data_IF_112524234926
#
_entry.id   IF_112524234926
#
_cell.length_a   1.000
_cell.length_b   1.000
_cell.length_c   1.000
_cell.angle_alpha   90.00
_cell.angle_beta   90.00
_cell.angle_gamma   90.00
#
_symmetry.space_group_name_H-M   'P 1'
#
loop_
_entity.id
_entity.type
_entity.pdbx_description
1 polymer ?
#
# COMPACT_ATOMS: atom_id res chain seq x y z
N UNK A 1 -69.49 -3.41 -15.42
CA UNK A 1 -69.33 -3.19 -13.89
C UNK A 1 -67.43 -3.47 -13.63
N UNK A 2 -66.77 -1.62 -13.80
CA UNK A 2 -65.61 -1.72 -13.74
C UNK A 2 -65.42 -1.36 -12.34
N UNK A 3 -64.39 -2.45 -11.76
CA UNK A 3 -64.06 -2.58 -10.43
C UNK A 3 -62.50 -2.09 -10.55
N UNK A 4 -62.24 -0.94 -10.03
CA UNK A 4 -60.86 -0.42 -9.93
C UNK A 4 -60.45 -0.75 -8.60
N UNK A 5 -59.22 -1.51 -8.73
CA UNK A 5 -58.50 -1.62 -7.59
C UNK A 5 -57.85 -0.58 -6.93
N UNK A 6 -58.27 -0.09 -5.73
CA UNK A 6 -57.65 0.77 -5.01
C UNK A 6 -55.70 0.14 -4.66
N UNK A 7 -55.09 0.41 -5.02
CA UNK A 7 -54.05 -0.20 -4.50
C UNK A 7 -53.44 0.86 -3.35
N UNK A 8 -53.19 0.27 -1.88
CA UNK A 8 -52.96 1.29 -0.69
C UNK A 8 -51.97 1.69 -0.92
N UNK A 9 -51.81 3.01 -0.23
CA UNK A 9 -50.69 3.29 -0.57
C UNK A 9 -49.85 3.37 0.23
N UNK A 10 -50.31 2.32 0.97
CA UNK A 10 -49.46 2.33 2.48
C UNK A 10 -48.77 1.09 1.99
N UNK A 11 -49.08 0.20 1.29
CA UNK A 11 -48.49 -1.29 0.49
C UNK A 11 -47.39 -0.69 -0.33
N UNK A 12 -47.51 0.25 -0.90
CA UNK A 12 -46.68 0.36 -2.05
C UNK A 12 -45.36 1.29 -1.28
N UNK A 13 -45.53 1.93 -0.16
CA UNK A 13 -44.66 2.67 0.90
C UNK A 13 -43.84 1.58 1.56
N UNK A 14 -44.59 0.65 2.27
CA UNK A 14 -43.90 -0.77 3.05
C UNK A 14 -42.90 -1.15 1.78
N UNK A 15 -43.43 -1.74 0.78
CA UNK A 15 -42.64 -2.49 -0.33
C UNK A 15 -41.07 -1.99 -0.82
N UNK A 16 -40.93 -0.07 -0.99
CA UNK A 16 -40.52 0.54 -1.11
C UNK A 16 -39.21 0.68 0.20
N UNK A 17 -40.39 0.96 1.73
CA UNK A 17 -38.82 0.24 2.55
C UNK A 17 -38.22 -0.37 3.07
N UNK A 18 -38.57 -1.74 2.19
CA UNK A 18 -38.53 -2.95 2.47
C UNK A 18 -37.20 -3.13 1.26
N UNK A 19 -37.48 -2.87 0.26
CA UNK A 19 -36.49 -2.69 -1.02
C UNK A 19 -35.22 -1.56 -0.35
N UNK A 20 -35.28 -0.50 0.25
CA UNK A 20 -34.49 0.26 0.53
C UNK A 20 -33.51 -0.38 1.79
N UNK A 21 -34.20 -1.21 2.59
CA UNK A 21 -33.59 -2.02 4.06
C UNK A 21 -32.91 -3.37 3.35
N UNK A 22 -33.09 -3.89 2.49
CA UNK A 22 -32.85 -4.88 1.53
C UNK A 22 -30.61 -4.23 1.07
N UNK A 23 -30.67 -3.25 1.16
CA UNK A 23 -29.13 -3.22 1.22
C UNK A 23 -28.59 -4.20 2.17
N UNK A 24 -27.97 -4.98 2.09
CA UNK A 24 -27.46 -5.69 3.04
C UNK A 24 -25.69 -4.86 3.38
N UNK A 25 -25.85 -4.19 4.61
CA UNK A 25 -24.70 -3.48 4.85
C UNK A 25 -24.06 -4.72 5.16
N UNK A 26 -23.13 -4.88 4.26
CA UNK A 26 -21.70 -6.04 4.62
C UNK A 26 -21.44 -5.80 5.04
N UNK A 27 -21.45 -6.71 6.50
CA UNK A 27 -20.54 -6.19 7.66
C UNK A 27 -19.25 -6.05 7.44
N UNK A 28 -18.85 -4.98 7.84
CA UNK A 28 -17.42 -4.50 7.59
C UNK A 28 -16.54 -5.32 8.55
N UNK A 29 -15.15 -5.78 7.69
CA UNK A 29 -14.63 -7.13 8.33
C UNK A 29 -13.60 -6.37 9.36
N UNK A 30 -12.93 -5.24 9.35
CA UNK A 30 -11.97 -4.59 10.20
C UNK A 30 -13.09 -3.04 10.65
N UNK A 31 -12.95 -3.01 11.73
CA UNK A 31 -13.80 -1.78 12.51
C UNK A 31 -12.87 -0.39 12.40
N UNK A 32 -11.60 -0.59 12.50
CA UNK A 32 -10.64 0.48 12.45
C UNK A 32 -9.69 0.47 11.31
N UNK A 33 -9.35 0.06 10.17
CA UNK A 33 -9.05 0.07 9.16
C UNK A 33 -9.52 -0.54 8.40
N UNK A 34 -8.66 0.03 7.06
CA UNK A 34 -9.37 -1.12 5.86
C UNK A 34 -8.21 -2.04 5.51
N UNK A 35 -8.30 -3.21 4.57
CA UNK A 35 -7.03 -3.78 4.20
C UNK A 35 -7.45 -4.20 2.87
N UNK A 36 -6.64 -3.90 1.90
CA UNK A 36 -6.18 -4.04 0.63
C UNK A 36 -5.33 -4.61 -0.02
N UNK A 37 -4.89 -5.07 -1.13
CA UNK A 37 -4.41 -5.88 -2.10
C UNK A 37 -4.13 -5.23 -3.35
N UNK A 38 -2.59 -5.32 -3.19
CA UNK A 38 -1.75 -4.36 -4.54
C UNK A 38 -1.80 -5.62 -5.68
N UNK A 39 -2.56 -5.38 -6.97
CA UNK A 39 -1.84 -5.84 -7.96
C UNK A 39 -1.28 -6.00 -8.79
N UNK A 40 -0.33 -6.19 -9.50
CA UNK A 40 0.76 -5.77 -10.05
C UNK A 40 0.41 -5.74 -11.68
N UNK A 41 1.02 -5.01 -12.72
CA UNK A 41 0.18 -5.24 -14.11
C UNK A 41 0.35 -6.74 -14.81
N UNK A 42 1.37 -6.98 -14.45
CA UNK A 42 1.28 -8.61 -14.83
C UNK A 42 0.22 -9.52 -14.39
N UNK A 43 -0.12 -9.22 -13.29
CA UNK A 43 -1.65 -9.93 -12.73
C UNK A 43 -2.66 -9.06 -13.02
N UNK A 44 -2.44 -7.76 -13.24
CA UNK A 44 -3.88 -7.44 -13.72
C UNK A 44 -3.87 -7.44 -15.11
N UNK A 45 -3.08 -7.65 -15.94
CA UNK A 45 -3.02 -8.24 -17.54
C UNK A 45 -3.75 -9.46 -17.83
N UNK A 46 -3.26 -10.52 -16.83
CA UNK A 46 -4.05 -12.07 -16.70
C UNK A 46 -5.43 -11.55 -16.50
N UNK A 47 -5.78 -10.51 -15.90
CA UNK A 47 -7.64 -10.40 -15.41
C UNK A 47 -8.27 -10.31 -16.36
N UNK A 48 -7.96 -10.64 -17.96
CA UNK A 48 -8.51 -10.60 -19.60
C UNK A 48 -9.03 -12.00 -19.70
N UNK A 49 -8.48 -12.71 -18.90
CA UNK A 49 -9.51 -14.03 -18.87
C UNK A 49 -9.91 -13.92 -17.62
N UNK A 50 -11.47 -14.17 -17.79
CA UNK A 50 -12.24 -14.34 -16.05
C UNK A 50 -12.30 -15.51 -15.19
N UNK A 51 -11.60 -16.44 -15.80
CA UNK A 51 -11.80 -17.47 -15.09
C UNK A 51 -10.90 -17.53 -14.35
N UNK A 52 -9.41 -16.75 -14.99
CA UNK A 52 -8.10 -16.92 -14.15
C UNK A 52 -8.43 -15.82 -13.11
N UNK A 53 -9.16 -14.58 -13.22
CA UNK A 53 -9.51 -14.22 -12.00
C UNK A 53 -10.50 -14.50 -11.19
N UNK A 54 -11.31 -15.31 -11.46
CA UNK A 54 -12.54 -15.97 -10.80
C UNK A 54 -11.78 -16.72 -9.90
N UNK A 55 -11.18 -17.45 -10.43
CA UNK A 55 -10.51 -18.55 -9.72
C UNK A 55 -9.35 -18.28 -8.56
N UNK A 56 -8.56 -16.90 -9.27
CA UNK A 56 -8.08 -16.93 -7.96
C UNK A 56 -8.10 -15.95 -6.80
N UNK A 57 -9.06 -15.11 -7.36
CA UNK A 57 -9.70 -14.24 -6.40
C UNK A 57 -10.52 -15.08 -5.46
N UNK A 58 -10.85 -16.41 -5.41
CA UNK A 58 -11.76 -17.14 -4.96
C UNK A 58 -11.00 -17.76 -3.64
N UNK A 59 -9.30 -18.03 -4.20
CA UNK A 59 -8.41 -18.50 -3.22
C UNK A 59 -8.38 -17.74 -2.17
N UNK A 60 -8.31 -16.52 -2.65
CA UNK A 60 -8.13 -14.95 -1.73
C UNK A 60 -9.37 -15.01 -0.62
N UNK A 61 -10.16 -14.56 -1.61
CA UNK A 61 -11.69 -14.00 -0.86
C UNK A 61 -12.53 -15.37 0.43
N UNK A 62 -11.48 -16.49 -0.17
CA UNK A 62 -12.35 -17.65 1.06
C UNK A 62 -11.20 -17.10 2.32
N UNK A 63 -10.45 -16.47 2.64
CA UNK A 63 -8.89 -16.64 3.54
C UNK A 63 -8.98 -15.36 4.31
N UNK A 64 -9.02 -14.25 3.32
CA UNK A 64 -9.04 -12.91 4.04
C UNK A 64 -10.16 -11.70 3.31
N UNK A 65 -10.52 -10.93 4.21
CA UNK A 65 -11.43 -10.37 4.11
C UNK A 65 -10.77 -8.66 3.47
N UNK A 66 -10.87 -8.42 2.27
CA UNK A 66 -9.94 -7.37 1.67
C UNK A 66 -11.61 -6.15 1.10
N UNK A 67 -11.09 -5.14 1.36
CA UNK A 67 -11.82 -3.72 1.24
C UNK A 67 -11.44 -3.37 0.30
N UNK A 68 -10.71 -3.06 -0.50
CA UNK A 68 -10.27 -2.22 -1.57
C UNK A 68 -8.64 -3.07 -2.55
N UNK A 69 -8.77 -2.83 -3.98
CA UNK A 69 -7.80 -3.40 -4.57
C UNK A 69 -7.51 -2.43 -5.40
N UNK A 70 -5.91 -2.52 -5.81
CA UNK A 70 -4.98 -1.63 -6.52
C UNK A 70 -4.53 -2.15 -7.58
N UNK A 71 -5.41 -1.96 -8.80
CA UNK A 71 -4.58 -2.75 -9.98
C UNK A 71 -3.49 -1.56 -10.80
N UNK A 72 -2.76 -2.31 -10.57
CA UNK A 72 -1.56 -1.16 -11.35
C UNK A 72 -1.52 -1.30 -13.21
N UNK A 73 -1.46 -0.13 -13.51
CA UNK A 73 -1.78 0.26 -15.32
C UNK A 73 -0.70 0.08 -15.59
N UNK A 74 0.64 -0.06 -15.21
CA UNK A 74 1.86 0.09 -15.59
C UNK A 74 3.05 -0.51 -14.71
N UNK A 75 4.01 -1.12 -15.52
CA UNK A 75 5.20 -1.70 -15.23
C UNK A 75 6.47 -2.68 -16.10
N UNK A 76 7.24 -2.02 -16.11
CA UNK A 76 8.07 -2.12 -17.11
C UNK A 76 7.48 -2.18 -18.45
N UNK A 77 7.62 -1.18 -18.85
CA UNK A 77 6.74 -0.23 -20.63
C UNK A 77 5.66 -1.90 -20.13
N UNK A 78 4.64 -2.30 -20.11
CA UNK A 78 3.56 -2.73 -19.59
C UNK A 78 2.67 -2.19 -19.48
N UNK A 79 1.54 -1.46 -20.19
CA UNK A 79 0.46 -1.05 -20.14
C UNK A 79 -0.53 -1.84 -20.34
N UNK A 80 -1.89 -1.68 -18.92
CA UNK A 80 -3.03 -2.77 -18.93
C UNK A 80 -3.36 -2.04 -20.05
N UNK A 81 -4.31 -2.92 -20.82
CA UNK A 81 -5.28 -2.21 -21.97
C UNK A 81 -6.74 -1.82 -21.23
N UNK A 82 -7.83 -0.81 -21.81
CA UNK A 82 -8.92 -0.16 -21.10
C UNK A 82 -9.64 -1.87 -21.10
N UNK A 83 -10.10 -2.28 -21.78
CA UNK A 83 -10.82 -3.41 -21.76
C UNK A 83 -10.46 -4.64 -20.45
N UNK A 84 -9.29 -4.80 -20.03
CA UNK A 84 -8.80 -5.51 -19.05
C UNK A 84 -9.34 -4.60 -17.79
N UNK A 85 -8.77 -3.64 -17.60
CA UNK A 85 -9.47 -2.67 -16.53
C UNK A 85 -10.40 -2.59 -16.08
N UNK A 86 -11.19 -2.10 -17.20
CA UNK A 86 -12.88 -2.05 -16.96
C UNK A 86 -13.58 -3.61 -16.46
N UNK A 87 -13.06 -4.35 -17.52
CA UNK A 87 -13.33 -6.03 -17.00
C UNK A 87 -13.14 -6.09 -15.27
N UNK A 88 -11.83 -5.76 -14.92
CA UNK A 88 -11.37 -5.89 -13.62
C UNK A 88 -11.89 -5.51 -12.54
N UNK A 89 -12.51 -3.71 -12.99
CA UNK A 89 -13.19 -3.10 -11.88
C UNK A 89 -14.44 -3.77 -11.61
N UNK A 90 -15.16 -3.91 -12.63
CA UNK A 90 -16.19 -4.44 -12.39
C UNK A 90 -16.62 -5.68 -11.74
N UNK A 91 -15.75 -6.60 -11.62
CA UNK A 91 -15.32 -7.78 -11.29
C UNK A 91 -15.09 -7.52 -9.44
N UNK A 92 -14.58 -6.57 -8.94
CA UNK A 92 -14.31 -6.22 -7.89
C UNK A 92 -15.64 -5.78 -7.60
N UNK A 93 -16.09 -4.55 -7.83
CA UNK A 93 -17.16 -3.55 -7.71
C UNK A 93 -18.78 -4.19 -7.37
N UNK A 94 -18.54 -5.53 -8.64
CA UNK A 94 -19.89 -6.37 -8.64
C UNK A 94 -19.44 -7.06 -7.01
N UNK A 95 -18.49 -7.46 -6.15
CA UNK A 95 -18.98 -7.50 -5.16
C UNK A 95 -18.55 -7.05 -4.06
N UNK A 96 -18.64 -5.44 -4.07
CA UNK A 96 -18.68 -4.60 -3.03
C UNK A 96 -17.07 -4.41 -2.77
N UNK A 97 -16.26 -4.71 -3.88
CA UNK A 97 -14.73 -4.14 -3.29
C UNK A 97 -14.62 -2.86 -4.34
N UNK A 98 -13.86 -2.01 -3.04
CA UNK A 98 -13.60 -0.78 -3.95
C UNK A 98 -12.34 -0.90 -4.68
N UNK A 99 -11.68 -0.12 -5.98
CA UNK A 99 -10.72 -0.08 -6.70
C UNK A 99 -10.21 1.16 -7.04
N UNK A 100 -8.47 1.34 -6.91
CA UNK A 100 -8.01 1.96 -7.01
C UNK A 100 -7.14 1.72 -8.18
N UNK A 101 -5.77 2.66 -8.95
CA UNK A 101 -5.03 2.56 -10.11
C UNK A 101 -3.49 2.15 -8.91
N UNK A 102 -2.76 1.63 -10.09
CA UNK A 102 -1.34 1.95 -9.16
C UNK A 102 -0.39 2.09 -10.34
N UNK A 103 0.16 2.61 -10.09
CA UNK A 103 1.78 2.73 -11.34
C UNK A 103 3.06 2.87 -10.80
N UNK A 104 3.65 2.15 -11.39
CA UNK A 104 5.19 1.57 -11.21
C UNK A 104 6.03 2.30 -12.44
N UNK A 105 6.65 3.53 -12.18
CA UNK A 105 7.61 4.06 -13.33
C UNK A 105 8.95 3.28 -13.49
N UNK A 106 8.76 1.83 -13.96
CA UNK A 106 10.18 1.18 -14.40
C UNK A 106 10.14 0.88 -15.44
N UNK A 107 11.54 1.11 -16.22
CA UNK A 107 11.48 0.40 -17.98
C UNK A 107 12.08 -0.94 -17.91
N UNK A 108 12.24 -1.29 -16.65
CA UNK A 108 13.05 -2.54 -16.66
C UNK A 108 13.34 -2.70 -15.05
N UNK A 109 12.42 -3.69 -14.06
CA UNK A 109 13.19 -3.75 -12.56
C UNK A 109 14.13 -5.11 -13.14
N UNK A 110 14.18 -5.92 -14.09
CA UNK A 110 15.37 -6.79 -14.12
C UNK A 110 16.63 -6.23 -14.26
N UNK A 111 16.80 -4.83 -14.79
CA UNK A 111 17.90 -3.98 -14.83
C UNK A 111 18.10 -3.24 -13.73
N UNK A 112 18.52 -3.98 -12.20
CA UNK A 112 18.70 -2.52 -11.06
C UNK A 112 17.99 -1.52 -11.17
N UNK A 113 16.07 -2.25 -11.49
CA UNK A 113 15.28 -1.20 -11.35
C UNK A 113 15.81 -0.05 -12.32
N UNK A 114 15.68 -0.44 -13.35
CA UNK A 114 15.94 0.80 -14.34
C UNK A 114 14.89 1.76 -14.91
N UNK A 115 14.50 3.15 -14.47
CA UNK A 115 13.72 4.26 -14.43
C UNK A 115 13.53 4.99 -14.99
N UNK A 116 12.71 5.76 -15.59
CA UNK A 116 12.59 7.08 -16.33
C UNK A 116 13.62 7.85 -16.49
N UNK A 117 14.18 8.39 -17.37
CA UNK A 117 15.08 9.65 -16.87
C UNK A 117 14.00 10.77 -17.74
N UNK A 118 13.71 11.29 -16.42
CA UNK A 118 13.06 12.76 -16.17
C UNK A 118 13.63 13.63 -16.81
N UNK A 119 14.42 13.94 -17.36
CA UNK A 119 15.53 14.87 -18.35
C UNK A 119 14.84 14.54 -19.53
N UNK A 120 14.54 13.20 -19.93
CA UNK A 120 14.53 13.10 -22.03
C UNK A 120 12.96 13.39 -22.29
N UNK A 121 12.86 13.94 -23.20
CA UNK A 121 11.65 14.33 -23.65
C UNK A 121 10.75 12.97 -24.25
N UNK A 122 11.42 12.35 -24.29
CA UNK A 122 10.56 10.74 -24.59
C UNK A 122 10.14 10.34 -23.76
N UNK A 123 10.93 10.02 -22.51
CA UNK A 123 10.58 9.22 -21.01
C UNK A 123 9.34 10.53 -20.47
N UNK A 124 9.47 11.54 -20.76
CA UNK A 124 8.67 12.88 -19.82
C UNK A 124 7.66 12.51 -20.76
N UNK A 125 7.24 12.47 -21.99
CA UNK A 125 6.22 11.87 -22.90
C UNK A 125 5.56 10.63 -22.16
N UNK A 126 6.38 10.04 -21.95
CA UNK A 126 5.59 8.42 -21.57
C UNK A 126 5.05 8.64 -20.07
N UNK A 127 6.07 8.96 -18.97
CA UNK A 127 5.24 9.39 -17.78
C UNK A 127 4.06 10.18 -17.62
N UNK A 128 4.01 11.21 -18.48
CA UNK A 128 2.51 11.81 -18.70
C UNK A 128 1.37 11.04 -19.42
N UNK A 129 1.60 10.38 -20.30
CA UNK A 129 0.60 9.05 -20.77
C UNK A 129 0.13 8.19 -20.30
N UNK A 130 1.14 7.48 -19.14
CA UNK A 130 1.04 6.67 -18.28
C UNK A 130 0.20 7.12 -17.14
N UNK A 131 0.07 8.87 -16.70
CA UNK A 131 -0.37 9.33 -15.26
C UNK A 131 -2.07 9.66 -16.10
N UNK A 132 -2.22 9.97 -17.32
CA UNK A 132 -3.78 10.22 -17.99
C UNK A 132 -4.48 8.94 -17.88
N UNK A 133 -3.72 7.86 -18.78
CA UNK A 133 -4.43 6.74 -18.73
C UNK A 133 -4.96 6.02 -17.69
N UNK A 134 -3.99 6.10 -16.86
CA UNK A 134 -4.47 5.60 -14.88
C UNK A 134 -5.57 6.75 -14.90
N UNK A 135 -5.51 8.02 -14.81
CA UNK A 135 -6.45 8.78 -14.28
C UNK A 135 -8.03 8.89 -15.28
N UNK A 136 -7.71 8.25 -16.15
CA UNK A 136 -9.12 8.33 -16.92
C UNK A 136 -10.16 6.73 -16.21
N UNK A 137 -9.18 5.86 -15.75
CA UNK A 137 -9.90 4.86 -15.20
C UNK A 137 -10.12 4.83 -13.74
N UNK A 138 -9.66 5.51 -12.79
CA UNK A 138 -9.60 5.71 -11.67
C UNK A 138 -9.97 7.27 -11.00
N UNK A 139 -10.50 7.47 -10.00
CA UNK A 139 -10.68 8.32 -8.72
C UNK A 139 -9.46 8.84 -7.76
N UNK A 140 -8.83 7.31 -7.54
CA UNK A 140 -7.71 7.28 -6.79
C UNK A 140 -6.76 6.61 -7.62
N UNK A 141 -5.33 6.76 -7.26
CA UNK A 141 -4.46 6.00 -7.63
C UNK A 141 -3.14 6.36 -6.76
N UNK A 142 -2.03 4.99 -6.86
CA UNK A 142 -1.00 4.96 -5.68
C UNK A 142 0.32 5.29 -6.76
N UNK A 143 1.36 5.83 -6.59
CA UNK A 143 2.72 5.77 -7.62
C UNK A 143 3.35 5.16 -6.40
N UNK A 144 3.60 3.62 -6.78
CA UNK A 144 4.50 2.66 -5.80
C UNK A 144 6.11 3.47 -5.74
N UNK A 145 7.16 2.87 -5.37
CA UNK A 145 8.45 3.70 -4.77
C UNK A 145 9.50 3.47 -5.85
N UNK A 146 8.86 3.32 -6.59
CA UNK A 146 9.71 4.24 -8.54
C UNK A 146 9.37 5.02 -8.78
N UNK A 147 9.23 5.82 -8.23
CA UNK A 147 8.81 7.20 -8.67
C UNK A 147 9.96 7.83 -8.68
N UNK A 148 10.98 7.46 -8.88
CA UNK A 148 12.36 8.56 -8.64
C UNK A 148 13.43 8.12 -9.83
N UNK A 149 14.98 9.03 -9.65
CA UNK A 149 15.54 8.57 -10.77
C UNK A 149 17.23 8.45 -10.46
N UNK A 150 17.96 7.03 -11.00
CA UNK A 150 18.94 7.10 -10.58
C UNK A 150 19.70 7.96 -12.04
N UNK A 151 19.05 7.67 -13.00
CA UNK A 151 19.71 8.61 -14.09
C UNK A 151 20.59 9.19 -14.40
N UNK A 152 21.89 8.88 -15.25
CA UNK A 152 23.09 9.59 -15.56
C UNK A 152 23.52 9.67 -16.55
N UNK A 153 22.82 9.70 -17.63
CA UNK A 153 22.80 10.22 -18.89
C UNK A 153 23.33 11.62 -19.30
N UNK A 154 24.23 11.21 -20.83
CA UNK A 154 24.58 13.17 -20.85
C UNK A 154 23.96 13.80 -20.90
N UNK A 155 21.95 13.66 -20.66
CA UNK A 155 21.16 14.74 -21.02
C UNK A 155 21.27 15.37 -19.26
N UNK A 156 21.06 14.55 -18.64
CA UNK A 156 21.13 14.12 -17.08
C UNK A 156 22.52 15.52 -16.25
N UNK A 157 23.58 15.01 -16.84
CA UNK A 157 24.61 15.18 -16.33
C UNK A 157 24.95 16.59 -17.14
N UNK A 158 24.18 16.83 -18.39
CA UNK A 158 23.91 18.55 -18.86
C UNK A 158 23.23 19.56 -18.16
N UNK A 159 22.01 18.83 -17.98
CA UNK A 159 20.95 19.44 -17.42
C UNK A 159 21.44 19.55 -15.63
N UNK A 160 21.61 19.07 -14.98
CA UNK A 160 22.24 19.33 -13.76
C UNK A 160 23.33 20.72 -13.38
N UNK A 161 24.42 20.83 -14.68
CA UNK A 161 25.41 21.23 -14.50
C UNK A 161 26.62 21.61 -13.04
N UNK A 162 26.56 22.22 -12.48
CA UNK A 162 27.33 22.64 -11.29
C UNK A 162 26.55 22.31 -9.86
N UNK A 163 24.85 21.85 -10.19
CA UNK A 163 24.53 21.48 -8.76
C UNK A 163 25.18 19.77 -8.31
N UNK A 164 25.15 19.75 -7.49
CA UNK A 164 24.79 18.15 -6.96
C UNK A 164 23.80 17.56 -6.94
N UNK A 165 23.97 16.14 -7.07
CA UNK A 165 23.15 15.31 -7.56
C UNK A 165 21.94 15.24 -6.89
N UNK A 166 22.01 15.09 -5.55
CA UNK A 166 20.74 15.68 -4.48
C UNK A 166 20.26 16.68 -5.11
N UNK A 167 20.41 17.81 -4.80
CA UNK A 167 19.70 19.16 -4.98
C UNK A 167 19.20 19.13 -6.88
N UNK A 168 19.35 18.73 -7.53
CA UNK A 168 18.84 18.55 -8.88
C UNK A 168 18.27 17.64 -8.91
N UNK A 169 18.48 16.46 -8.64
CA UNK A 169 17.32 15.04 -8.31
C UNK A 169 16.03 15.60 -7.31
N UNK A 170 15.86 16.30 -6.56
CA UNK A 170 14.93 16.78 -5.54
C UNK A 170 13.93 17.94 -6.46
N UNK A 171 14.61 18.78 -6.92
CA UNK A 171 14.59 19.76 -7.82
C UNK A 171 13.39 19.13 -8.82
N UNK A 172 14.14 18.31 -9.71
CA UNK A 172 13.90 17.62 -10.93
C UNK A 172 12.59 16.59 -10.50
N UNK A 173 12.28 15.48 -9.45
CA UNK A 173 11.45 14.91 -9.46
C UNK A 173 10.27 15.99 -8.65
N UNK A 174 10.57 16.76 -7.72
CA UNK A 174 9.22 17.90 -7.40
C UNK A 174 8.63 18.21 -8.66
N UNK A 175 8.82 18.58 -9.64
CA UNK A 175 8.89 19.22 -11.19
C UNK A 175 7.98 18.01 -11.83
N UNK A 176 8.78 16.89 -11.38
CA UNK A 176 7.81 15.77 -12.75
C UNK A 176 6.61 15.55 -12.16
N UNK A 177 6.60 14.96 -10.62
CA UNK A 177 5.39 15.21 -10.21
C UNK A 177 4.36 16.00 -10.27
N UNK A 178 4.76 17.39 -10.34
CA UNK A 178 3.92 18.77 -10.75
C UNK A 178 3.28 18.40 -12.01
N UNK A 179 4.10 18.27 -13.02
CA UNK A 179 3.90 18.69 -14.32
C UNK A 179 3.73 17.38 -15.47
N UNK A 180 4.47 16.29 -14.74
CA UNK A 180 4.22 15.20 -15.62
C UNK A 180 2.69 14.17 -15.10
N UNK A 181 2.70 14.29 -13.69
CA UNK A 181 1.90 14.06 -13.11
C UNK A 181 0.89 13.40 -12.97
N UNK A 182 0.73 15.34 -11.89
CA UNK A 182 -0.69 15.90 -11.43
C UNK A 182 -1.26 16.23 -12.34
N UNK A 183 -0.65 17.49 -12.58
CA UNK A 183 -1.40 18.64 -13.79
C UNK A 183 -1.84 17.77 -14.89
N UNK A 184 -1.46 16.85 -15.46
CA UNK A 184 -2.17 16.07 -16.63
C UNK A 184 -3.35 14.97 -16.03
N UNK A 185 -2.99 13.96 -14.54
CA UNK A 185 -3.95 13.36 -14.53
C UNK A 185 -5.18 13.99 -13.92
N UNK A 186 -5.23 15.03 -13.51
CA UNK A 186 -5.98 16.18 -13.20
C UNK A 186 -6.72 17.06 -13.90
N UNK A 187 -6.32 16.66 -15.36
CA UNK A 187 -6.64 17.55 -16.58
C UNK A 187 -7.83 16.24 -17.06
N UNK A 188 -7.08 15.24 -17.10
CA UNK A 188 -8.34 13.83 -17.57
C UNK A 188 -9.43 13.75 -16.38
N UNK A 189 -9.06 13.38 -15.27
CA UNK A 189 -10.29 13.87 -14.12
C UNK A 189 -9.59 14.45 -12.90
N UNK A 190 -10.61 15.84 -13.10
CA UNK A 190 -10.46 16.71 -11.93
C UNK A 190 -10.72 16.40 -10.50
N UNK A 191 -11.19 14.93 -10.30
CA UNK A 191 -11.66 14.31 -9.15
C UNK A 191 -10.53 13.44 -8.48
N UNK A 192 -9.60 13.15 -9.69
CA UNK A 192 -8.20 12.11 -9.11
C UNK A 192 -7.36 12.14 -8.10
N UNK A 193 -7.50 11.39 -7.05
CA UNK A 193 -6.46 11.69 -5.49
C UNK A 193 -5.22 11.07 -6.41
N UNK A 194 -4.09 11.30 -6.20
CA UNK A 194 -2.87 10.81 -6.55
C UNK A 194 -2.07 10.94 -5.22
N UNK A 195 -1.54 9.74 -4.96
CA UNK A 195 -1.02 9.45 -3.63
C UNK A 195 0.41 9.48 -4.14
N UNK A 196 1.55 9.46 -3.49
CA UNK A 196 2.87 8.88 -3.57
C UNK A 196 3.57 7.89 -2.51
N UNK A 197 4.19 6.81 -2.74
CA UNK A 197 4.63 6.05 -1.74
C UNK A 197 6.06 6.65 -1.46
N UNK A 198 6.45 6.64 -0.26
CA UNK A 198 7.88 6.69 0.20
C UNK A 198 8.21 5.68 0.68
N UNK A 199 9.25 4.91 0.00
CA UNK A 199 9.80 3.61 0.33
C UNK A 199 10.43 3.51 2.08
N UNK A 200 11.06 2.10 2.63
CA UNK A 200 11.64 2.47 3.88
C UNK A 200 12.55 2.67 4.20
N UNK A 201 13.42 2.65 2.81
CA UNK A 201 15.11 2.97 2.94
C UNK A 201 15.51 4.56 2.34
N UNK A 202 15.28 5.21 3.92
CA UNK A 202 15.43 6.63 4.01
C UNK A 202 16.82 6.72 3.47
N UNK A 203 17.75 6.63 3.71
CA UNK A 203 19.05 6.81 3.34
C UNK A 203 19.56 7.28 1.96
N UNK A 204 18.97 6.63 0.93
CA UNK A 204 18.67 6.86 -0.41
C UNK A 204 17.57 8.42 -1.11
N UNK A 205 16.56 8.32 -0.09
CA UNK A 205 15.71 9.33 -0.50
C UNK A 205 16.06 10.56 -1.34
N UNK A 206 17.22 11.24 -0.67
CA UNK A 206 17.33 12.74 -1.38
C UNK A 206 18.25 12.44 -2.74
N UNK A 207 19.52 11.52 -2.39
CA UNK A 207 19.78 11.17 -3.71
C UNK A 207 19.12 10.49 -5.31
N UNK A 208 17.78 9.96 -4.77
CA UNK A 208 16.62 9.53 -6.20
C UNK A 208 15.86 10.75 -6.02
N UNK A 209 16.04 11.87 -5.16
CA UNK A 209 14.81 12.74 -5.72
C UNK A 209 13.41 12.83 -5.20
N UNK A 210 13.36 11.49 -3.75
CA UNK A 210 12.29 11.97 -2.62
C UNK A 210 12.62 13.01 -2.03
N UNK A 211 11.55 14.33 -2.46
CA UNK A 211 11.67 15.60 -1.80
C UNK A 211 10.39 15.54 -0.49
N UNK A 212 11.41 15.06 0.73
CA UNK A 212 10.45 14.43 1.73
C UNK A 212 9.79 16.10 2.26
N UNK A 213 10.64 17.12 2.08
CA UNK A 213 9.72 18.70 2.42
C UNK A 213 8.80 19.38 1.66
N UNK A 214 9.20 18.85 0.22
CA UNK A 214 7.72 19.61 -0.69
C UNK A 214 6.68 18.15 -1.64
N UNK A 215 7.03 17.23 -1.16
CA UNK A 215 6.81 16.18 -1.70
C UNK A 215 5.14 15.68 -1.32
N UNK A 216 5.17 15.53 0.28
CA UNK A 216 4.15 15.18 0.88
C UNK A 216 3.24 16.17 1.02
N UNK A 217 3.18 17.67 0.55
CA UNK A 217 2.30 19.09 0.38
C UNK A 217 1.97 18.53 -0.86
N UNK A 218 2.77 18.16 -1.94
CA UNK A 218 2.30 18.42 -3.30
C UNK A 218 1.07 17.16 -3.99
N UNK A 219 1.33 15.92 -3.22
CA UNK A 219 0.14 15.20 -3.89
C UNK A 219 -1.21 15.26 -3.01
N UNK A 220 -2.08 14.35 -3.35
CA UNK A 220 -3.07 14.61 -2.36
C UNK A 220 -2.76 13.68 -0.84
N UNK A 221 -2.07 12.35 -1.11
CA UNK A 221 -1.85 11.46 -0.14
C UNK A 221 0.03 11.08 0.20
N UNK A 222 0.23 10.82 0.85
CA UNK A 222 1.25 9.90 1.19
C UNK A 222 1.04 8.28 1.70
N UNK A 223 1.60 7.30 1.15
CA UNK A 223 1.61 6.07 1.66
C UNK A 223 3.12 5.70 2.24
N UNK A 224 3.39 4.78 2.80
CA UNK A 224 5.24 4.69 3.37
C UNK A 224 4.83 3.03 3.13
N UNK A 225 6.35 2.91 2.71
CA UNK A 225 6.87 1.26 2.88
C UNK A 225 7.01 1.04 4.12
N UNK A 226 6.67 0.06 4.77
CA UNK A 226 6.38 -0.43 5.98
C UNK A 226 7.28 -1.98 6.34
N UNK A 227 7.89 -2.48 4.74
CA UNK A 227 9.12 -3.95 4.69
C UNK A 227 9.63 -3.97 5.79
N UNK A 228 9.88 -4.74 6.43
CA UNK A 228 10.92 -5.45 7.36
C UNK A 228 11.58 -6.27 7.31
N UNK A 229 11.18 -7.24 5.68
CA UNK A 229 12.01 -8.05 5.17
C UNK A 229 12.62 -9.51 6.30
N UNK A 230 13.47 -10.39 5.37
CA UNK A 230 14.34 -11.70 6.02
C UNK A 230 15.38 -10.92 6.69
N UNK A 231 15.37 -11.27 8.20
CA UNK A 231 16.59 -11.13 9.15
C UNK A 231 17.55 -11.62 8.86
N UNK A 232 17.86 -12.74 7.96
CA UNK A 232 18.73 -13.27 7.53
C UNK A 232 19.27 -12.49 6.35
N UNK A 233 18.74 -11.83 5.48
CA UNK A 233 19.29 -11.35 4.46
C UNK A 233 19.69 -9.57 4.72
N UNK A 234 20.65 -9.22 3.24
CA UNK A 234 21.48 -8.01 3.41
C UNK A 234 20.26 -7.06 3.44
N UNK A 235 18.94 -7.22 2.73
CA UNK A 235 17.60 -6.21 2.97
C UNK A 235 16.89 -6.45 4.46
N UNK A 236 17.35 -7.00 5.22
CA UNK A 236 16.70 -6.83 6.47
C UNK A 236 16.74 -5.28 7.08
N UNK A 237 15.47 -5.05 7.53
CA UNK A 237 15.41 -3.62 8.40
C UNK A 237 15.23 -4.07 10.09
N UNK A 238 15.31 -3.17 10.80
CA UNK A 238 14.96 -3.39 12.28
C UNK A 238 13.30 -3.41 12.43
N UNK A 239 12.45 -4.25 12.71
CA UNK A 239 11.03 -4.68 13.03
C UNK A 239 10.10 -3.29 13.39
N UNK A 240 11.28 -2.53 14.37
CA UNK A 240 10.56 -0.74 14.44
C UNK A 240 10.23 0.14 13.80
N UNK A 241 10.96 -0.35 12.64
CA UNK A 241 10.95 1.04 11.60
C UNK A 241 9.55 1.06 11.15
N UNK A 242 8.73 -0.06 10.98
CA UNK A 242 7.14 -0.21 10.33
C UNK A 242 6.44 0.99 10.76
N UNK A 243 6.68 1.18 12.68
CA UNK A 243 5.83 1.96 13.02
C UNK A 243 6.21 3.70 13.05
N UNK A 244 8.05 3.67 13.04
CA UNK A 244 8.49 4.84 12.93
C UNK A 244 8.31 5.45 11.84
N UNK A 245 8.18 4.77 10.66
CA UNK A 245 7.87 5.64 9.39
C UNK A 245 6.70 6.37 9.05
N UNK A 246 6.13 5.09 9.50
CA UNK A 246 4.50 5.88 9.64
C UNK A 246 4.16 7.25 10.68
N UNK A 247 4.85 7.27 11.52
CA UNK A 247 4.63 8.23 12.67
C UNK A 247 5.54 9.52 11.93
N UNK A 248 6.35 9.14 10.56
CA UNK A 248 7.15 10.72 10.73
C UNK A 248 6.23 11.39 9.55
N UNK A 249 5.63 10.42 8.61
CA UNK A 249 5.20 10.77 7.65
C UNK A 249 3.39 11.69 7.77
N UNK A 250 3.37 11.17 8.70
CA UNK A 250 1.84 11.61 9.83
C UNK A 250 2.40 12.59 10.65
N UNK A 251 3.23 12.81 11.10
CA UNK A 251 3.61 14.31 11.49
C UNK A 251 4.34 15.11 10.27
N UNK A 252 4.69 14.68 9.56
CA UNK A 252 5.27 16.00 8.82
C UNK A 252 3.99 16.26 7.91
N UNK A 253 2.70 15.70 7.88
CA UNK A 253 1.44 15.80 7.03
C UNK A 253 0.24 15.60 7.77
N UNK A 254 -0.13 15.71 9.15
CA UNK A 254 -1.62 15.44 9.68
C UNK A 254 -2.41 14.24 8.96
N UNK A 255 -2.63 13.32 9.07
CA UNK A 255 -4.00 13.34 8.46
C UNK A 255 -3.95 12.67 6.94
N UNK A 256 -3.25 13.08 6.74
CA UNK A 256 -2.35 12.56 5.22
C UNK A 256 -2.14 11.28 4.78
N UNK A 257 -0.86 10.72 5.72
CA UNK A 257 -0.79 9.57 5.51
C UNK A 257 -1.68 8.30 5.68
N UNK A 258 -2.51 7.73 3.94
CA UNK A 258 -3.20 6.97 3.80
C UNK A 258 -2.86 5.26 4.49
N UNK A 259 -1.80 5.15 4.66
CA UNK A 259 -1.30 4.21 5.10
C UNK A 259 -0.09 3.49 4.94
N UNK A 260 -0.17 1.85 5.73
CA UNK A 260 1.16 1.69 5.28
C UNK A 260 1.19 0.15 4.19
N UNK A 261 2.11 0.44 3.68
CA UNK A 261 2.48 -0.75 3.00
C UNK A 261 3.35 -1.96 3.06
N UNK A 262 2.79 -2.95 2.92
CA UNK A 262 3.81 -4.03 3.48
C UNK A 262 4.01 -5.05 2.57
N UNK A 263 5.32 -5.31 2.19
CA UNK A 263 6.12 -6.07 0.73
C UNK A 263 6.86 -6.93 1.71
N UNK A 264 6.36 -8.43 1.79
CA UNK A 264 7.14 -9.58 2.61
C UNK A 264 8.17 -9.59 1.81
N UNK A 265 8.86 -9.44 0.69
CA UNK A 265 9.83 -9.46 0.00
C UNK A 265 10.08 -11.34 -0.67
N UNK A 266 8.90 -11.77 -0.59
CA UNK A 266 8.17 -13.39 -1.07
C UNK A 266 8.62 -14.18 0.26
N UNK A 267 9.21 -15.19 0.14
CA UNK A 267 8.86 -16.31 0.83
C UNK A 267 9.66 -16.57 1.78
N UNK A 268 10.84 -16.18 1.70
CA UNK A 268 11.85 -16.37 3.15
C UNK A 268 11.48 -15.89 4.07
N UNK A 269 10.84 -14.90 4.41
CA UNK A 269 10.30 -14.50 5.63
C UNK A 269 9.91 -15.26 6.42
N UNK A 270 9.72 -15.86 7.98
CA UNK A 270 9.04 -16.22 8.98
C UNK A 270 7.60 -16.12 8.93
N UNK A 271 6.76 -16.62 9.69
CA UNK A 271 5.29 -16.44 9.25
C UNK A 271 5.27 -15.20 10.80
N UNK A 272 6.61 -15.28 11.80
CA UNK A 272 6.21 -14.29 12.87
C UNK A 272 6.74 -12.92 12.30
N UNK A 273 7.73 -13.11 11.34
CA UNK A 273 8.44 -11.61 11.01
C UNK A 273 7.37 -11.04 10.32
N UNK A 274 6.26 -12.08 9.23
CA UNK A 274 5.21 -11.14 8.68
C UNK A 274 4.08 -10.89 9.35
N UNK A 275 3.98 -11.32 10.20
CA UNK A 275 3.10 -11.56 11.57
C UNK A 275 3.32 -9.59 12.60
N UNK A 276 4.56 -9.67 12.68
CA UNK A 276 4.69 -8.84 13.42
C UNK A 276 4.79 -6.83 12.37
N UNK A 277 5.24 -7.75 10.96
CA UNK A 277 5.15 -6.28 10.57
C UNK A 277 4.30 -6.06 10.03
N UNK A 278 2.98 -7.00 9.93
CA UNK A 278 1.43 -6.03 9.84
C UNK A 278 1.31 -5.54 10.66
N UNK A 279 1.34 -6.48 12.65
CA UNK A 279 1.14 -5.52 13.54
C UNK A 279 1.76 -4.38 13.87
N UNK A 280 3.12 -4.01 13.54
CA UNK A 280 3.81 -3.06 14.21
C UNK A 280 2.94 -1.55 13.18
N UNK A 281 2.96 -2.45 11.71
CA UNK A 281 2.52 -1.19 10.47
C UNK A 281 1.25 -0.72 11.36
N UNK A 282 0.15 -1.65 11.95
CA UNK A 282 -1.06 -1.16 12.00
C UNK A 282 -1.39 -0.44 14.11
N UNK A 283 -0.12 -0.77 14.62
CA UNK A 283 0.15 -0.12 15.71
C UNK A 283 0.13 1.70 15.47
N UNK A 284 1.12 1.85 14.28
CA UNK A 284 1.30 2.84 13.99
C UNK A 284 -0.45 4.10 14.11
N UNK A 285 -1.37 3.65 13.91
CA UNK A 285 -2.67 3.39 13.64
C UNK A 285 -2.57 4.51 12.30
N UNK A 286 -2.16 3.87 10.96
CA UNK A 286 -2.25 3.86 9.63
C UNK A 286 -3.90 3.40 9.27
N UNK A 287 -4.90 4.25 8.61
CA UNK A 287 -6.43 3.91 8.21
C UNK A 287 -6.02 2.91 7.22
N UNK A 288 -5.08 2.42 6.72
CA UNK A 288 -5.62 1.09 5.49
C UNK A 288 -4.07 0.57 5.34
N UNK A 289 -4.06 -0.48 5.29
CA UNK A 289 -2.48 -1.39 5.17
C UNK A 289 -3.05 -2.00 3.53
N UNK A 290 -2.06 -1.82 2.87
CA UNK A 290 -1.96 -2.42 1.43
C UNK A 290 -0.62 -4.12 2.07
N UNK A 291 -1.68 -5.00 1.18
CA UNK A 291 -0.81 -5.88 1.05
C UNK A 291 -0.07 -6.41 -0.17
N UNK A 292 1.21 -6.01 -0.26
CA UNK A 292 1.91 -6.47 -1.31
C UNK A 292 2.43 -8.24 -1.80
N UNK A 293 1.80 -8.60 -2.56
CA UNK A 293 1.30 -8.66 -3.88
C UNK A 293 0.11 -9.81 -4.01
N UNK A 294 -0.91 -9.63 -4.96
CA UNK A 294 -1.75 -10.35 -4.91
C UNK A 294 -1.65 -11.87 -5.58
N UNK A 295 -0.11 -11.93 -6.27
CA UNK A 295 0.36 -13.28 -6.40
C UNK A 295 1.07 -14.05 -5.23
N UNK A 296 1.61 -13.12 -3.98
CA UNK A 296 2.13 -13.84 -2.82
C UNK A 296 0.64 -14.16 -2.36
N UNK A 297 -0.06 -13.71 -2.09
CA UNK A 297 -1.60 -14.38 -1.45
C UNK A 297 -2.23 -15.79 -1.95
N UNK A 298 -1.63 -16.37 -3.27
CA UNK A 298 -2.42 -17.23 -3.74
C UNK A 298 -1.52 -18.41 -3.81
N UNK A 299 -0.88 -18.26 -2.46
CA UNK A 299 -0.41 -19.58 -1.83
C UNK A 299 1.03 -20.15 -2.33
N UNK A 300 1.93 -19.81 -1.24
CA UNK A 300 3.20 -20.01 -1.38
C UNK A 300 3.25 -20.84 -0.12
N UNK A 301 4.01 -22.32 -0.04
CA UNK A 301 4.51 -23.26 0.66
C UNK A 301 5.20 -22.68 1.44
N UNK A 302 5.47 -22.53 2.39
CA UNK A 302 6.85 -21.49 3.53
C UNK A 302 7.62 -23.43 3.57
N UNK A 303 8.90 -23.44 3.44
CA UNK A 303 9.55 -23.99 4.01
C UNK A 303 9.35 -23.96 5.32
N UNK A 304 9.76 -25.44 5.65
CA UNK A 304 9.52 -25.57 7.21
C UNK A 304 10.10 -25.24 8.36
N UNK A 305 11.36 -24.49 7.93
CA UNK A 305 12.06 -23.69 8.53
C UNK A 305 11.40 -22.57 9.30
N UNK A 306 10.55 -21.76 8.30
CA UNK A 306 9.76 -20.76 8.76
C UNK A 306 8.82 -20.96 9.33
N UNK A 307 8.36 -21.85 9.74
CA UNK A 307 6.86 -22.22 10.24
C UNK A 307 7.18 -22.23 11.92
N UNK A 308 8.88 -21.87 12.34
CA UNK A 308 9.24 -21.46 13.87
C UNK A 308 9.38 -20.11 13.80
N UNK A 309 9.90 -19.86 14.65
CA UNK A 309 10.13 -18.71 15.77
C UNK A 309 11.60 -18.51 15.16
N UNK A 310 11.88 -16.83 14.55
CA UNK A 310 12.93 -16.83 14.58
C UNK A 310 13.98 -17.40 15.41
N UNK A 311 15.26 -17.74 14.74
CA UNK A 311 16.30 -18.71 16.21
C UNK A 311 15.54 -18.66 17.02
N UNK A 312 14.78 -20.13 17.09
CA UNK A 312 14.17 -20.49 18.36
C UNK A 312 13.57 -19.66 19.44
N UNK A 313 13.39 -18.01 19.02
CA UNK A 313 13.03 -17.31 20.11
C UNK A 313 11.72 -17.25 20.13
N UNK A 314 11.01 -16.72 21.92
CA UNK A 314 9.55 -16.52 22.02
C UNK A 314 8.91 -15.97 20.80
N UNK A 315 7.84 -15.96 20.69
CA UNK A 315 6.70 -15.37 20.26
C UNK A 315 5.70 -15.37 20.68
N UNK A 316 4.32 -14.14 20.35
CA UNK A 316 3.49 -13.21 20.68
C UNK A 316 2.49 -14.42 19.73
N UNK A 317 2.69 -14.92 18.72
CA UNK A 317 1.75 -14.85 17.59
C UNK A 317 1.54 -16.64 17.88
N UNK A 318 0.14 -17.02 17.36
CA UNK A 318 -0.09 -18.43 17.22
C UNK A 318 0.07 -19.03 16.00
N UNK A 319 1.08 -20.22 15.81
CA UNK A 319 1.55 -20.56 14.71
C UNK A 319 0.45 -21.69 14.26
N UNK A 320 -0.22 -22.53 15.44
CA UNK A 320 -1.49 -23.46 15.39
C UNK A 320 -2.64 -22.56 14.51
N UNK A 321 -2.82 -21.39 14.85
CA UNK A 321 -4.73 -20.94 14.33
C UNK A 321 -3.57 -20.14 13.19
N UNK A 322 -2.49 -19.80 12.58
CA UNK A 322 -1.90 -19.13 11.12
C UNK A 322 -1.87 -20.65 10.21
N UNK A 323 -1.83 -21.66 11.02
CA UNK A 323 -1.68 -22.64 9.96
C UNK A 323 -2.71 -23.62 10.09
N UNK A 324 -3.80 -23.50 10.74
CA UNK A 324 -5.23 -23.86 10.62
C UNK A 324 -5.99 -24.55 9.71
N UNK A 325 -6.75 -25.41 9.11
CA UNK A 325 -7.32 -25.12 8.15
C UNK A 325 -8.59 -24.39 8.90
N UNK A 326 -9.26 -23.50 7.37
CA UNK A 326 -10.16 -22.58 7.29
C UNK A 326 -11.45 -24.18 7.40
N UNK A 327 -12.50 -23.55 8.12
CA UNK A 327 -13.78 -24.40 8.24
C UNK A 327 -14.84 -23.48 7.29
N UNK A 328 -15.34 -24.16 6.30
CA UNK A 328 -16.03 -23.49 5.43
C UNK A 328 -17.61 -23.57 6.05
N UNK A 329 -18.29 -22.89 5.61
CA UNK A 329 -19.87 -22.94 6.15
C UNK A 329 -20.95 -24.17 5.89
N UNK A 330 -20.79 -24.70 5.11
CA UNK A 330 -20.80 -26.21 4.27
C UNK A 330 -20.16 -27.32 5.24
N UNK A 331 -19.61 -27.27 6.07
CA UNK A 331 -18.83 -28.05 7.25
C UNK A 331 -17.16 -28.58 6.43
N UNK A 332 -17.11 -27.71 5.13
CA UNK A 332 -15.95 -28.37 4.75
C UNK A 332 -14.84 -27.53 5.13
N UNK A 333 -13.35 -28.00 4.82
CA UNK A 333 -12.34 -27.42 5.14
C UNK A 333 -11.36 -26.93 3.55
N UNK A 334 -11.01 -26.06 3.55
CA UNK A 334 -9.53 -25.45 2.91
C UNK A 334 -8.28 -25.34 3.77
N UNK A 335 -7.07 -26.21 2.97
CA UNK A 335 -6.24 -26.00 3.47
C UNK A 335 -5.27 -24.28 2.76
N UNK A 336 -4.97 -23.80 3.79
CA UNK A 336 -5.05 -22.41 3.66
C UNK A 336 -3.15 -21.61 2.90
N UNK A 337 -3.73 -20.55 2.59
CA UNK A 337 -2.20 -20.12 1.28
C UNK A 337 -1.67 -19.57 2.72
N UNK A 338 0.12 -19.59 2.87
CA UNK A 338 0.57 -19.10 3.72
C UNK A 338 0.58 -17.58 4.62
N UNK A 339 0.25 -16.69 3.07
CA UNK A 339 0.50 -15.22 3.65
C UNK A 339 -1.12 -15.07 3.63
N UNK A 340 -2.04 -14.98 2.77
CA UNK A 340 -3.54 -14.65 3.18
C UNK A 340 -4.21 -14.99 4.36
N UNK A 341 -3.54 -16.30 4.85
CA UNK A 341 -3.95 -16.83 6.20
C UNK A 341 -3.28 -15.91 7.55
N UNK A 342 -1.98 -15.72 7.38
CA UNK A 342 -1.63 -15.39 8.49
C UNK A 342 -2.02 -13.11 8.42
N UNK A 343 -2.31 -13.23 7.75
CA UNK A 343 -2.93 -11.44 7.22
C UNK A 343 -4.30 -11.59 7.80
N UNK A 344 -4.65 -12.83 7.31
CA UNK A 344 -6.46 -12.28 8.09
C UNK A 344 -6.44 -12.75 9.75
N UNK A 345 -5.70 -13.58 10.39
CA UNK A 345 -5.48 -13.91 11.79
C UNK A 345 -4.94 -12.89 12.22
N UNK A 346 -3.98 -12.25 11.82
CA UNK A 346 -2.97 -11.26 12.74
C UNK A 346 -3.96 -9.77 12.65
N UNK A 347 -4.22 -9.12 11.43
CA UNK A 347 -5.03 -8.26 10.64
C UNK A 347 -6.51 -8.22 12.39
N UNK A 348 -7.04 -9.22 12.21
CA UNK A 348 -8.64 -9.49 12.65
C UNK A 348 -8.15 -8.89 14.16
N UNK A 349 -6.45 -10.16 15.08
CA UNK A 349 -6.27 -9.46 16.20
C UNK A 349 -6.09 -8.60 16.22
N UNK A 350 -5.11 -7.64 15.50
CA UNK A 350 -4.55 -6.45 15.96
C UNK A 350 -5.97 -5.34 15.12
N UNK A 351 -6.97 -5.33 14.74
CA UNK A 351 -8.27 -4.59 15.01
C UNK A 351 -8.72 -4.55 15.81
N UNK A 352 -9.13 -5.48 16.67
CA UNK A 352 -9.59 -5.96 18.69
C UNK A 352 -8.46 -5.03 19.01
N UNK A 353 -7.58 -5.08 18.86
CA UNK A 353 -6.16 -4.17 20.02
C UNK A 353 -6.20 -2.56 19.65
N UNK A 354 -6.43 -2.02 18.38
CA UNK A 354 -6.24 -1.02 17.86
C UNK A 354 -7.78 -0.51 18.37
N UNK A 355 -8.39 -0.62 18.28
CA UNK A 355 -10.11 -0.56 18.66
C UNK A 355 -9.98 0.23 20.67
N UNK A 356 -9.00 -0.25 21.11
CA UNK A 356 -8.52 0.38 22.71
C UNK A 356 -7.96 1.02 22.36
N UNK A 357 -6.73 1.24 21.46
CA UNK A 357 -5.89 2.07 21.75
C UNK A 357 -6.11 3.45 21.40
N UNK A 358 -6.07 4.42 22.52
CA UNK A 358 -5.97 6.09 22.06
C UNK A 358 -4.99 6.48 20.78
N UNK A 359 -4.37 7.57 20.32
CA UNK A 359 -3.54 8.15 19.75
C UNK A 359 -2.00 7.84 19.80
N UNK A 360 -1.21 7.42 18.79
CA UNK A 360 0.22 6.96 19.21
C UNK A 360 0.71 8.49 19.88
N UNK A 361 1.72 7.89 20.67
CA UNK A 361 2.46 8.75 21.93
C UNK A 361 3.78 8.45 21.60
N UNK A 362 4.64 8.91 21.98
CA UNK A 362 6.18 8.41 22.37
C UNK A 362 7.14 9.33 22.35
N UNK A 363 8.23 9.04 22.80
CA UNK A 363 9.35 10.19 23.16
C UNK A 363 9.83 10.42 21.91
N UNK A 364 9.60 12.24 21.67
CA UNK A 364 10.34 13.14 20.39
C UNK A 364 11.26 13.26 20.31
N UNK A 365 11.61 12.57 18.93
CA UNK A 365 13.20 12.72 18.10
C UNK A 365 12.86 12.99 17.00
N UNK A 366 14.26 13.87 16.44
CA UNK A 366 13.81 14.90 15.58
C UNK A 366 14.96 14.10 14.44
N UNK A 367 14.15 13.88 13.34
CA UNK A 367 15.15 13.42 12.23
C UNK A 367 14.64 14.71 11.01
N UNK A 368 15.76 15.49 10.46
CA UNK A 368 15.93 16.04 9.85
C UNK A 368 15.37 15.69 7.92
N UNK A 369 14.94 17.16 7.57
CA UNK A 369 14.76 16.69 6.13
C UNK A 369 16.14 16.38 5.58
N UNK A 370 15.95 15.30 4.16
CA UNK A 370 17.19 14.87 3.40
C UNK A 370 18.46 14.66 4.17
N UNK A 371 18.05 14.24 5.05
CA UNK A 371 19.61 13.76 6.27
C UNK A 371 19.30 11.76 5.34
N UNK A 372 20.59 11.35 5.43
CA UNK A 372 21.08 10.68 4.95
C UNK A 372 21.21 9.04 6.26
N UNK A 373 21.11 9.09 7.18
CA UNK A 373 20.95 8.88 8.20
C UNK A 373 20.00 7.27 8.82
N UNK A 374 20.63 6.57 9.14
CA UNK A 374 19.35 5.59 9.78
C UNK A 374 18.53 5.63 11.21
N UNK A 375 17.64 5.36 11.33
CA UNK A 375 16.81 5.44 12.61
C UNK A 375 17.10 3.81 14.04
N UNK A 376 18.39 3.90 13.55
CA UNK A 376 18.70 2.76 14.46
C UNK A 376 18.80 2.82 16.06
N UNK A 377 18.82 4.11 16.49
CA UNK A 377 18.62 4.25 17.85
C UNK A 377 17.22 4.40 18.43
N UNK A 378 16.37 4.71 17.55
CA UNK A 378 15.37 5.11 17.57
C UNK A 378 13.94 3.68 17.39
N UNK A 379 14.47 2.65 16.87
CA UNK A 379 14.26 1.86 16.48
C UNK A 379 14.47 0.73 17.36
N UNK A 380 15.71 0.49 17.83
CA UNK A 380 16.21 0.28 19.02
C UNK A 380 15.09 0.46 20.44
N UNK A 381 15.34 1.41 20.68
CA UNK A 381 14.47 2.44 21.62
C UNK A 381 12.78 1.43 21.56
N UNK A 382 12.31 1.68 20.36
CA UNK A 382 10.91 0.49 20.15
C UNK A 382 10.84 -0.50 20.47
N UNK A 383 11.76 -1.28 20.11
CA UNK A 383 11.62 -2.74 20.34
C UNK A 383 11.71 -3.17 21.76
N UNK A 384 12.85 -1.88 22.40
CA UNK A 384 12.70 -2.44 24.12
C UNK A 384 11.56 -1.72 25.24
N UNK A 385 10.24 -1.58 23.34
CA UNK A 385 9.15 -0.90 24.81
C UNK A 385 8.86 0.66 24.86
N UNK A 386 10.12 1.12 24.51
CA UNK A 386 10.02 2.94 24.31
C UNK A 386 9.36 3.15 23.09
N UNK A 387 8.17 4.01 22.92
CA UNK A 387 7.49 4.35 21.65
C UNK A 387 8.23 5.59 21.48
N UNK A 388 8.84 5.47 20.02
CA UNK A 388 9.18 6.67 19.66
C UNK A 388 8.10 7.70 18.77
N UNK A 389 7.66 8.90 18.61
CA UNK A 389 7.54 10.05 17.31
C UNK A 389 8.46 10.80 16.83
N UNK A 390 8.85 10.13 15.71
CA UNK A 390 9.48 10.44 15.26
C UNK A 390 9.21 12.06 14.01
N UNK A 391 9.78 13.15 13.99
CA UNK A 391 9.44 14.81 13.66
C UNK A 391 10.50 15.06 12.51
N UNK A 392 9.93 15.69 11.81
CA UNK A 392 10.76 16.22 10.92
C UNK A 392 11.09 17.55 11.18
N UNK A 393 10.29 18.17 12.05
CA UNK A 393 10.11 19.62 12.47
C UNK A 393 10.94 19.19 13.85
N UNK A 394 12.11 20.33 14.05
CA UNK A 394 12.26 20.35 15.65
C UNK A 394 11.59 21.05 16.40
N UNK A 395 11.29 20.48 17.19
CA UNK A 395 9.97 20.71 18.39
C UNK A 395 10.74 21.74 19.45
N UNK A 396 10.75 22.88 19.02
CA UNK A 396 10.65 24.02 19.98
C UNK A 396 10.29 24.30 21.66
N UNK A 397 9.62 23.78 21.95
CA UNK A 397 8.66 23.58 23.09
C UNK A 397 8.70 22.55 23.86
N UNK A 398 9.36 21.35 23.55
CA UNK A 398 9.68 20.12 24.20
C UNK A 398 11.48 19.48 24.31
N UNK A 399 11.27 18.72 25.14
CA UNK A 399 12.32 18.29 25.60
C UNK A 399 12.66 17.12 24.21
N UNK A 400 13.57 17.01 23.86
CA UNK A 400 13.77 16.08 22.58
C UNK A 400 14.67 15.29 22.61
N UNK A 401 14.69 13.86 22.11
CA UNK A 401 16.25 12.96 22.44
C UNK A 401 16.79 12.65 20.83
#
# INVERSE_FOLDING_TARGET
>A
MNSKIKVDKFVIVAFLLCMVCTMAMQAKAYDNFKVSVYVRAYEVDKMKDIHWLDSTWNVISQQLEVDKIYLETHRDLLIVDDATLEQAKKFFHDRGIETAGGITYTINEANSFETFCYSNPEHREMVRKIAEHTAKHFDEFILDDFFFTSCKSDIEIKAKGAQSWTEYRLKLMTEAGRDLVLKPAKKVNPRVKVIIKYPNWYDHFQGLGFNLEEGPQLFDGVWTGTETRDPAGNQHLQNYLSYNIIRYFDNRRPGYNGGGWVDSGGLKLGMDRYAEQLHLTMLAKAPEIILFAYNQLLGVKLSPRFRTPWQGMGTSFNYDEMTAPIRQKDGTSIEPTTMARIADVVLKQTDKLIGKLVNPIGIKSYKPFHVAGDDFLQNYLGMIGLPMDIRPVFPKDQQVV
#
